data_IF_226795451955
#
_entry.id   IF_226795451955
#
_cell.length_a   1.000
_cell.length_b   1.000
_cell.length_c   1.000
_cell.angle_alpha   90.00
_cell.angle_beta   90.00
_cell.angle_gamma   90.00
#
_symmetry.space_group_name_H-M   'P 1'
#
loop_
_entity.id
_entity.type
_entity.pdbx_description
1 polymer ?
#
# COMPACT_ATOMS: atom_id res chain seq x y z
N UNK A 1 -16.03 12.31 1.10
CA UNK A 1 -15.94 11.28 1.72
C UNK A 1 -14.95 10.34 0.26
N UNK A 2 -14.55 9.89 0.82
CA UNK A 2 -13.82 8.34 -0.12
C UNK A 2 -14.90 7.64 -1.02
N UNK A 3 -16.01 7.25 -0.89
CA UNK A 3 -17.03 6.58 -1.57
C UNK A 3 -17.71 7.61 -2.53
N UNK A 4 -17.82 9.04 -2.06
CA UNK A 4 -18.15 9.35 -3.16
C UNK A 4 -17.46 10.13 -4.32
N UNK A 5 -15.96 10.23 -3.95
CA UNK A 5 -14.67 10.29 -5.02
C UNK A 5 -14.95 8.92 -6.01
N UNK A 6 -15.22 7.51 -5.08
CA UNK A 6 -15.12 6.35 -5.70
C UNK A 6 -16.04 6.63 -6.82
N UNK A 7 -17.14 6.48 -6.64
CA UNK A 7 -18.61 6.28 -7.23
C UNK A 7 -18.30 7.92 -8.41
N UNK A 8 -18.20 8.64 -7.91
CA UNK A 8 -18.24 9.94 -9.19
C UNK A 8 -16.65 9.32 -9.96
N UNK A 9 -15.89 8.77 -9.83
CA UNK A 9 -14.80 8.34 -10.84
C UNK A 9 -15.29 7.31 -11.41
N UNK A 10 -16.16 5.97 -11.07
CA UNK A 10 -16.59 5.06 -12.00
C UNK A 10 -17.94 5.25 -12.89
N UNK A 11 -18.60 6.33 -12.13
CA UNK A 11 -19.53 6.97 -13.16
C UNK A 11 -19.00 8.11 -14.13
N UNK A 12 -18.19 8.60 -13.71
CA UNK A 12 -17.07 9.16 -15.18
C UNK A 12 -16.22 8.39 -16.18
N UNK A 13 -16.02 7.02 -15.67
CA UNK A 13 -15.83 6.26 -16.55
C UNK A 13 -16.78 5.50 -17.46
N UNK A 14 -18.01 5.31 -16.86
CA UNK A 14 -19.14 4.59 -17.27
C UNK A 14 -19.36 5.79 -18.49
N UNK A 15 -19.39 6.84 -18.00
CA UNK A 15 -20.14 8.39 -18.71
C UNK A 15 -18.73 8.33 -20.85
N UNK A 16 -17.83 7.91 -20.33
CA UNK A 16 -16.80 8.33 -21.01
C UNK A 16 -16.56 6.74 -22.25
N UNK A 17 -16.92 5.79 -21.30
CA UNK A 17 -16.89 4.66 -22.00
C UNK A 17 -18.27 4.57 -23.46
N UNK A 18 -19.73 4.92 -22.72
CA UNK A 18 -20.73 5.00 -23.48
C UNK A 18 -20.34 6.40 -24.85
N UNK A 19 -19.79 7.22 -24.64
CA UNK A 19 -19.50 8.32 -25.56
C UNK A 19 -18.69 7.87 -26.76
N UNK A 20 -17.33 6.75 -26.47
CA UNK A 20 -16.61 6.26 -27.43
C UNK A 20 -16.83 4.64 -28.04
N UNK A 21 -18.29 4.41 -27.98
CA UNK A 21 -18.78 3.30 -28.76
C UNK A 21 -18.35 2.08 -28.25
N UNK A 22 -17.27 1.82 -26.85
CA UNK A 22 -16.88 0.15 -26.33
C UNK A 22 -17.46 -0.30 -25.55
N UNK A 23 -17.44 -1.13 -25.47
CA UNK A 23 -18.31 -2.07 -24.57
C UNK A 23 -17.97 -1.74 -23.02
N UNK A 24 -19.39 -1.71 -22.58
CA UNK A 24 -19.00 -0.68 -21.02
C UNK A 24 -19.06 -1.95 -19.84
N UNK A 25 -17.42 -1.49 -19.01
CA UNK A 25 -16.15 -2.53 -18.72
C UNK A 25 -17.78 -3.01 -17.71
N UNK A 26 -17.43 -4.75 -17.51
CA UNK A 26 -18.97 -5.28 -16.98
C UNK A 26 -17.76 -5.39 -15.59
N UNK A 27 -18.88 -4.83 -14.83
CA UNK A 27 -18.32 -4.83 -13.47
C UNK A 27 -18.65 -5.99 -13.08
N UNK A 28 -17.49 -7.24 -12.85
CA UNK A 28 -17.63 -8.46 -12.25
C UNK A 28 -17.34 -8.02 -10.73
N UNK A 29 -18.51 -7.95 -10.16
CA UNK A 29 -18.95 -7.25 -8.69
C UNK A 29 -18.37 -8.25 -7.94
N UNK A 30 -18.72 -9.66 -8.13
CA UNK A 30 -17.98 -11.45 -7.29
C UNK A 30 -16.91 -11.20 -7.75
N UNK A 31 -15.90 -11.31 -8.37
CA UNK A 31 -15.02 -10.98 -8.33
C UNK A 31 -13.76 -9.76 -8.01
N UNK A 32 -14.49 -8.57 -8.03
CA UNK A 32 -13.82 -7.40 -7.34
C UNK A 32 -14.28 -7.52 -6.12
N UNK A 33 -15.46 -7.90 -5.99
CA UNK A 33 -15.70 -7.95 -3.65
C UNK A 33 -14.84 -9.18 -3.32
N UNK A 34 -14.48 -10.30 -3.62
CA UNK A 34 -13.28 -11.10 -3.38
C UNK A 34 -12.05 -10.49 -3.08
N UNK A 35 -11.80 -9.66 -3.83
CA UNK A 35 -10.49 -9.52 -3.96
C UNK A 35 -10.48 -7.96 -3.47
N UNK A 36 -11.35 -7.29 -3.28
CA UNK A 36 -11.31 -5.87 -2.05
C UNK A 36 -12.17 -6.79 -1.10
N UNK A 37 -12.60 -7.70 -0.39
CA UNK A 37 -12.92 -8.07 0.91
C UNK A 37 -11.44 -8.83 1.76
N UNK A 38 -10.85 -9.64 0.58
CA UNK A 38 -9.59 -9.58 1.18
C UNK A 38 -8.24 -8.49 1.31
N UNK A 39 -8.46 -7.56 0.34
CA UNK A 39 -7.46 -6.67 0.88
C UNK A 39 -8.55 -6.30 1.90
N UNK A 40 -9.22 -6.01 2.13
CA UNK A 40 -9.49 -4.80 2.80
C UNK A 40 -9.38 -5.46 4.47
N UNK A 41 -9.64 -6.62 4.27
CA UNK A 41 -9.53 -7.35 5.40
C UNK A 41 -8.00 -7.47 5.99
N UNK A 42 -6.75 -7.99 4.92
CA UNK A 42 -5.22 -7.68 5.55
C UNK A 42 -5.36 -6.15 6.02
N UNK A 43 -5.63 -4.98 5.50
CA UNK A 43 -5.89 -3.85 5.66
C UNK A 43 -6.15 -3.35 7.23
N UNK A 44 -7.36 -4.18 7.40
CA UNK A 44 -7.92 -4.15 8.99
C UNK A 44 -6.81 -4.80 9.79
N UNK A 45 -6.60 -5.75 10.05
CA UNK A 45 -5.34 -6.45 10.46
C UNK A 45 -4.15 -5.75 10.39
N UNK A 46 -3.76 -5.51 9.64
CA UNK A 46 -2.43 -4.37 9.20
C UNK A 46 -2.19 -3.35 10.19
N UNK A 47 -3.84 -2.06 10.23
CA UNK A 47 -4.04 -1.04 11.05
C UNK A 47 -4.46 -1.56 12.67
N UNK A 48 -4.89 -2.68 13.04
CA UNK A 48 -4.97 -3.54 14.47
C UNK A 48 -3.37 -3.47 14.48
N UNK A 49 -2.89 -3.70 14.29
CA UNK A 49 -1.23 -4.80 15.05
C UNK A 49 -0.28 -3.00 14.87
N UNK A 50 -0.66 -2.35 13.62
CA UNK A 50 -0.32 -0.93 13.98
C UNK A 50 -0.66 -0.27 15.32
N UNK A 51 -1.81 -0.35 15.21
CA UNK A 51 -2.42 0.40 16.91
C UNK A 51 -1.76 0.24 18.03
N UNK A 52 -1.84 -1.66 18.41
CA UNK A 52 -1.28 -2.28 19.40
C UNK A 52 0.09 -1.84 19.35
N UNK A 53 0.94 -1.61 18.43
CA UNK A 53 2.40 -1.27 18.11
C UNK A 53 2.72 0.13 18.91
N UNK A 54 2.18 1.09 18.37
CA UNK A 54 1.62 2.50 18.83
C UNK A 54 1.55 2.80 20.37
N UNK A 55 0.40 1.56 21.14
CA UNK A 55 0.02 1.65 22.13
C UNK A 55 1.30 0.97 23.22
N UNK A 56 2.15 0.47 22.77
CA UNK A 56 2.98 -0.53 23.47
C UNK A 56 4.52 0.19 23.02
N UNK A 57 5.08 1.09 21.98
CA UNK A 57 5.74 1.37 21.86
C UNK A 57 6.40 3.03 21.60
N UNK A 58 4.92 3.92 21.75
CA UNK A 58 5.07 5.11 22.05
C UNK A 58 4.26 6.02 20.46
N UNK A 59 3.98 6.89 19.89
CA UNK A 59 3.25 7.27 18.60
C UNK A 59 4.79 7.88 18.32
N UNK A 60 5.94 8.61 19.12
CA UNK A 60 6.88 9.10 18.65
C UNK A 60 8.09 8.47 18.11
N UNK A 61 8.10 7.19 18.43
CA UNK A 61 8.74 5.66 17.31
C UNK A 61 8.32 5.14 16.84
N UNK A 62 7.38 4.59 17.00
CA UNK A 62 6.71 3.55 16.20
C UNK A 62 5.81 3.80 14.91
N UNK A 63 5.18 4.99 15.06
CA UNK A 63 4.55 6.51 13.94
C UNK A 63 6.15 6.20 12.67
N UNK A 64 6.98 6.63 12.76
CA UNK A 64 8.25 6.60 11.53
C UNK A 64 8.70 5.27 11.12
N UNK A 65 8.77 4.54 12.47
CA UNK A 65 9.31 3.01 11.72
C UNK A 65 7.71 2.22 11.08
N UNK A 66 6.67 2.45 11.51
CA UNK A 66 5.53 2.36 10.49
C UNK A 66 5.26 2.76 9.17
N UNK A 67 5.91 3.84 8.72
CA UNK A 67 6.02 4.41 7.76
C UNK A 67 7.09 3.87 6.86
N UNK A 68 8.22 3.68 7.38
CA UNK A 68 9.55 2.89 6.93
C UNK A 68 9.16 1.53 6.51
N UNK A 69 8.73 1.24 7.27
CA UNK A 69 8.01 -0.24 6.84
C UNK A 69 6.92 -0.80 5.86
N UNK A 70 6.00 0.11 6.08
CA UNK A 70 5.06 0.56 4.82
C UNK A 70 5.55 0.75 3.40
N UNK A 71 6.62 1.49 3.09
CA UNK A 71 7.48 1.60 2.43
C UNK A 71 8.51 0.83 1.58
N UNK A 72 9.05 0.25 2.48
CA UNK A 72 9.54 -0.96 1.93
C UNK A 72 9.17 -2.47 1.86
N UNK A 73 7.98 -2.46 2.08
CA UNK A 73 6.97 -3.31 1.91
C UNK A 73 6.34 -3.31 0.71
N UNK A 74 6.03 -2.06 0.43
CA UNK A 74 5.35 -1.84 -0.93
C UNK A 74 6.15 -1.73 -1.65
N UNK A 75 7.17 -1.25 -1.97
CA UNK A 75 8.61 -1.48 -2.91
C UNK A 75 9.35 -2.87 -3.49
N UNK A 76 9.58 -3.63 -1.97
CA UNK A 76 9.36 -4.98 -2.20
C UNK A 76 7.98 -5.84 -3.14
N UNK A 77 7.01 -5.76 -2.93
CA UNK A 77 6.41 -6.30 -3.26
C UNK A 77 6.18 -5.45 -4.89
N UNK A 78 6.36 -4.61 -4.97
CA UNK A 78 6.55 -3.72 -6.64
C UNK A 78 7.62 -4.86 -7.13
N UNK A 79 9.06 -5.07 -6.41
CA UNK A 79 9.83 -5.66 -7.00
C UNK A 79 9.84 -6.77 -7.22
N UNK A 80 9.10 -8.06 -6.30
CA UNK A 80 8.68 -9.39 -6.55
C UNK A 80 7.84 -9.86 -7.13
N UNK A 81 6.59 -9.03 -7.33
CA UNK A 81 5.24 -9.62 -8.09
C UNK A 81 4.81 -8.74 -9.42
N UNK A 82 5.57 -7.34 -9.44
CA UNK A 82 4.79 -6.56 -10.98
C UNK A 82 6.22 -6.85 -11.42
N UNK A 83 7.74 -7.15 -11.05
CA UNK A 83 9.10 -7.56 -11.60
C UNK A 83 9.18 -6.34 -11.98
N UNK A 84 8.80 -5.05 -11.78
CA UNK A 84 8.54 -3.52 -12.80
C UNK A 84 10.44 -3.67 -12.90
N UNK A 85 11.13 -3.51 -11.76
CA UNK A 85 12.40 -3.26 -11.52
C UNK A 85 13.08 -4.68 -11.33
N UNK A 86 14.32 -4.53 -12.53
CA UNK A 86 15.46 -5.59 -12.74
C UNK A 86 17.20 -5.35 -12.88
N UNK A 87 17.47 -5.73 -12.49
CA UNK A 87 19.13 -5.27 -12.92
C UNK A 87 19.67 -5.07 -11.70
N UNK A 88 20.94 -3.83 -12.09
CA UNK A 88 21.57 -3.06 -11.03
C UNK A 88 20.75 -2.31 -10.80
N UNK A 89 19.30 -1.66 -10.86
CA UNK A 89 18.22 -1.12 -10.12
C UNK A 89 17.79 -1.54 -9.11
N UNK A 90 17.46 -2.99 -8.95
CA UNK A 90 17.25 -3.46 -7.99
C UNK A 90 17.89 -4.09 -7.01
N UNK A 91 19.36 -4.40 -7.83
CA UNK A 91 20.31 -4.34 -6.28
C UNK A 91 20.06 -3.05 -5.07
N UNK A 92 20.35 -1.76 -6.39
CA UNK A 92 20.56 -0.73 -5.60
C UNK A 92 19.35 0.01 -4.47
N UNK A 93 18.25 -0.56 -5.10
CA UNK A 93 17.04 -0.31 -4.50
C UNK A 93 16.90 -1.06 -3.33
N UNK A 94 17.47 -2.15 -3.40
CA UNK A 94 17.38 -3.10 -2.30
C UNK A 94 18.61 -2.54 -1.06
N UNK A 95 19.62 -2.04 -1.58
CA UNK A 95 20.75 -1.29 -1.29
C UNK A 95 19.98 -0.67 -0.26
N UNK A 96 19.20 0.71 -0.57
CA UNK A 96 18.56 1.79 -0.57
C UNK A 96 17.47 1.32 0.61
N UNK A 97 16.68 0.36 0.25
CA UNK A 97 15.39 -0.22 1.31
C UNK A 97 16.43 -0.63 2.98
N UNK A 98 17.87 -1.74 2.74
CA UNK A 98 18.54 -2.32 3.89
C UNK A 98 18.94 -0.82 4.61
N UNK A 99 19.51 0.13 3.85
CA UNK A 99 19.98 1.24 4.46
C UNK A 99 18.63 2.26 5.06
N UNK A 100 17.94 2.45 4.73
CA UNK A 100 16.58 3.07 5.10
C UNK A 100 15.84 2.08 6.59
N UNK A 101 16.09 1.13 6.32
CA UNK A 101 15.82 0.14 7.68
C UNK A 101 16.76 0.22 8.45
N UNK A 102 17.99 0.01 8.40
CA UNK A 102 19.34 0.32 9.36
C UNK A 102 18.93 1.72 10.36
N UNK A 103 18.88 2.91 9.58
CA UNK A 103 18.99 4.36 9.98
C UNK A 103 17.07 3.94 10.59
N UNK A 104 16.07 4.18 10.31
CA UNK A 104 15.41 3.96 11.26
C UNK A 104 15.16 3.14 12.48
N UNK A 105 16.32 1.95 12.56
CA UNK A 105 15.76 1.08 13.89
C UNK A 105 17.52 2.30 14.76
N UNK A 106 18.21 2.61 14.01
CA UNK A 106 19.10 3.68 15.02
C UNK A 106 18.13 4.78 15.56
N UNK A 107 17.62 5.26 14.63
CA UNK A 107 16.36 6.33 14.99
C UNK A 107 15.60 5.82 16.35
N UNK A 108 15.25 4.67 16.23
CA UNK A 108 14.25 4.44 17.65
C UNK A 108 15.08 4.18 18.40
N UNK A 109 16.78 3.67 18.40
CA UNK A 109 17.55 3.53 19.83
C UNK A 109 17.85 4.76 20.62
N UNK A 110 17.92 5.66 19.82
CA UNK A 110 18.29 7.13 20.28
C UNK A 110 17.10 7.41 21.28
N UNK A 111 15.81 7.41 20.81
CA UNK A 111 14.40 7.71 21.42
C UNK A 111 14.17 7.17 22.77
N UNK A 112 14.53 5.51 22.49
CA UNK A 112 13.98 4.53 23.91
C UNK A 112 14.69 4.84 25.14
#
# INVERSE_FOLDING_TARGET
GALGFSLASVALAAASSRSHGTPSPALKLRSVGVHGAAAGTLWCVGNLFNTLAVVQGGNAIVMPLSMVTTLIASGAWSLLWYREVRGTAAVAWAAAACWTAFMSVLLAMEKA
#
